data_IF_064821680761
#
_entry.id   IF_064821680761
#
_cell.length_a   1.000
_cell.length_b   1.000
_cell.length_c   1.000
_cell.angle_alpha   90.00
_cell.angle_beta   90.00
_cell.angle_gamma   90.00
#
_symmetry.space_group_name_H-M   'P 1'
#
loop_
_entity.id
_entity.type
_entity.pdbx_description
1 polymer ?
#
# COMPACT_ATOMS: atom_id res chain seq x y z
N UNK A 1 16.44 22.29 -135.76
CA UNK A 1 16.52 23.83 -135.30
C UNK A 1 17.12 23.70 -134.16
N UNK A 2 18.32 23.76 -133.90
CA UNK A 2 19.40 24.69 -134.54
C UNK A 2 19.40 25.63 -133.37
N UNK A 3 20.92 25.41 -132.92
CA UNK A 3 21.87 26.74 -132.00
C UNK A 3 21.87 27.78 -131.02
N UNK A 4 22.17 28.02 -129.97
CA UNK A 4 23.26 29.08 -129.65
C UNK A 4 22.55 30.58 -128.87
N UNK A 5 22.39 30.45 -127.96
CA UNK A 5 23.97 31.02 -127.37
C UNK A 5 24.20 31.27 -126.11
N UNK A 6 25.41 31.40 -125.86
CA UNK A 6 26.39 31.19 -124.59
C UNK A 6 26.24 33.29 -124.00
N UNK A 7 26.07 33.39 -122.80
CA UNK A 7 26.93 34.57 -122.28
C UNK A 7 25.84 34.80 -120.89
N UNK A 8 25.78 34.21 -120.14
CA UNK A 8 25.64 34.30 -118.74
C UNK A 8 26.63 33.69 -118.03
N UNK A 9 28.29 33.76 -117.93
CA UNK A 9 29.24 34.08 -117.41
C UNK A 9 29.01 34.71 -116.23
N UNK A 10 29.64 33.87 -115.00
CA UNK A 10 30.65 34.82 -113.82
C UNK A 10 29.52 35.29 -112.60
N UNK A 11 29.11 34.05 -111.87
CA UNK A 11 28.51 34.69 -110.74
C UNK A 11 28.37 33.74 -109.73
N UNK A 12 29.73 33.92 -109.36
CA UNK A 12 29.14 33.22 -107.86
C UNK A 12 29.11 31.52 -107.40
N UNK A 13 30.11 30.74 -107.69
CA UNK A 13 30.88 29.77 -106.95
C UNK A 13 31.37 30.40 -105.46
N UNK A 14 31.08 31.31 -105.05
CA UNK A 14 31.87 31.91 -104.02
C UNK A 14 30.66 32.65 -103.14
N UNK A 15 30.80 32.70 -101.84
CA UNK A 15 29.63 33.05 -100.57
C UNK A 15 28.57 31.33 -100.60
N UNK A 16 28.45 30.77 -99.43
CA UNK A 16 28.66 30.68 -98.44
C UNK A 16 29.61 29.60 -97.37
N UNK A 17 31.22 30.16 -97.79
CA UNK A 17 32.05 29.38 -96.88
C UNK A 17 32.23 30.24 -95.50
N UNK A 18 31.02 30.95 -95.52
CA UNK A 18 31.09 31.69 -94.12
C UNK A 18 30.07 31.44 -93.11
N UNK A 19 30.34 31.23 -92.13
CA UNK A 19 30.68 31.52 -91.07
C UNK A 19 31.65 30.89 -90.06
N UNK A 20 32.93 31.93 -89.68
CA UNK A 20 33.87 31.29 -88.98
C UNK A 20 33.39 31.38 -87.49
N UNK A 21 33.67 29.98 -86.42
CA UNK A 21 33.82 30.14 -85.21
C UNK A 21 34.23 31.74 -84.51
N UNK A 22 33.58 31.81 -83.05
CA UNK A 22 34.17 31.13 -82.46
C UNK A 22 33.21 31.59 -80.88
N UNK A 23 32.35 30.55 -80.96
CA UNK A 23 31.57 30.82 -79.28
C UNK A 23 31.86 29.93 -77.89
N UNK A 24 32.77 29.67 -77.14
CA UNK A 24 33.36 28.95 -76.20
C UNK A 24 32.66 29.66 -75.37
N UNK A 25 31.92 30.56 -74.85
CA UNK A 25 31.70 30.91 -73.57
C UNK A 25 29.80 31.02 -73.51
N UNK A 26 29.15 30.73 -74.41
CA UNK A 26 27.76 30.73 -74.06
C UNK A 26 27.71 28.88 -73.87
N UNK A 27 28.23 28.44 -74.25
CA UNK A 27 27.98 26.60 -73.76
C UNK A 27 28.40 26.48 -72.33
N UNK A 28 29.24 27.49 -71.50
CA UNK A 28 29.27 27.66 -69.89
C UNK A 28 28.51 28.31 -69.12
N UNK A 29 27.90 29.09 -70.07
CA UNK A 29 26.35 29.78 -69.32
C UNK A 29 25.31 28.79 -69.19
N UNK A 30 25.19 28.21 -70.18
CA UNK A 30 24.18 27.11 -70.15
C UNK A 30 24.59 25.83 -69.31
N UNK A 31 25.30 25.60 -68.88
CA UNK A 31 26.16 24.13 -68.06
C UNK A 31 25.82 25.57 -66.40
N UNK A 32 26.17 26.20 -66.55
CA UNK A 32 25.88 26.56 -65.04
C UNK A 32 24.73 26.66 -64.84
N UNK A 33 23.83 27.47 -65.56
CA UNK A 33 22.31 27.55 -65.50
C UNK A 33 21.83 26.26 -65.27
N UNK A 34 22.46 25.16 -65.74
CA UNK A 34 21.72 23.52 -65.49
C UNK A 34 22.25 23.47 -64.11
N UNK A 35 23.30 23.58 -63.81
CA UNK A 35 23.77 23.64 -62.59
C UNK A 35 23.43 24.27 -61.59
N UNK A 36 22.64 25.63 -61.88
CA UNK A 36 21.82 25.93 -60.50
C UNK A 36 20.79 25.34 -60.67
N UNK A 37 19.74 25.37 -61.57
CA UNK A 37 18.51 24.21 -61.26
C UNK A 37 18.79 23.12 -60.93
N UNK A 38 19.51 21.98 -61.21
CA UNK A 38 20.16 21.03 -60.83
C UNK A 38 20.64 21.34 -58.93
N UNK A 39 20.69 22.28 -58.61
CA UNK A 39 21.23 22.44 -57.33
C UNK A 39 19.53 23.12 -56.35
N UNK A 40 18.81 24.11 -57.59
CA UNK A 40 17.60 23.71 -56.74
C UNK A 40 17.08 22.99 -56.53
N UNK A 41 16.39 21.52 -57.57
CA UNK A 41 15.81 21.39 -57.52
C UNK A 41 16.40 19.85 -56.54
N UNK A 42 17.70 20.12 -56.37
CA UNK A 42 18.59 19.01 -55.46
C UNK A 42 17.57 19.55 -53.61
N UNK A 43 18.22 20.92 -53.56
CA UNK A 43 17.65 21.86 -52.38
C UNK A 43 15.78 21.14 -52.27
N UNK A 44 14.96 21.47 -53.07
CA UNK A 44 13.51 21.42 -53.26
C UNK A 44 13.34 19.92 -52.68
N UNK A 45 13.75 18.63 -53.33
CA UNK A 45 14.23 17.60 -53.20
C UNK A 45 14.40 17.20 -51.38
N UNK A 46 15.51 18.01 -50.90
CA UNK A 46 15.97 17.68 -49.68
C UNK A 46 14.84 18.38 -48.78
N UNK A 47 14.31 19.57 -48.94
CA UNK A 47 13.14 20.31 -48.20
C UNK A 47 11.84 19.55 -48.72
N UNK A 48 11.25 18.58 -49.29
CA UNK A 48 10.42 17.69 -49.51
C UNK A 48 10.73 16.53 -48.51
N UNK A 49 11.68 16.28 -48.18
CA UNK A 49 12.45 14.78 -47.60
C UNK A 49 12.09 15.60 -46.22
N UNK A 50 12.50 16.12 -45.85
CA UNK A 50 12.91 17.02 -44.58
C UNK A 50 11.35 17.80 -43.86
N UNK A 51 10.61 18.13 -45.00
CA UNK A 51 8.93 18.22 -44.62
C UNK A 51 8.65 17.15 -44.20
N UNK A 52 8.41 16.27 -44.85
CA UNK A 52 7.97 14.65 -44.43
C UNK A 52 8.43 14.17 -43.65
N UNK A 53 9.93 14.37 -42.93
CA UNK A 53 10.27 13.47 -42.50
C UNK A 53 9.86 14.77 -40.62
N UNK A 54 10.18 15.83 -41.46
CA UNK A 54 9.74 17.02 -39.89
C UNK A 54 8.23 16.98 -39.26
N UNK A 55 7.71 16.23 -40.03
CA UNK A 55 5.78 16.03 -39.96
C UNK A 55 5.79 14.44 -39.24
N UNK A 56 6.32 13.29 -39.55
CA UNK A 56 6.51 12.74 -39.11
C UNK A 56 7.23 12.52 -37.61
N UNK A 57 8.12 13.26 -37.56
CA UNK A 57 8.91 13.16 -36.19
C UNK A 57 8.09 14.26 -35.28
N UNK A 58 7.04 15.04 -35.93
CA UNK A 58 6.40 15.76 -34.94
C UNK A 58 5.12 15.43 -34.75
N UNK A 59 3.87 14.44 -35.27
CA UNK A 59 3.77 13.62 -35.10
C UNK A 59 3.87 12.68 -34.32
N UNK A 60 4.95 11.94 -34.23
CA UNK A 60 5.20 10.34 -33.28
C UNK A 60 6.21 11.31 -32.23
N UNK A 61 6.62 12.26 -31.70
CA UNK A 61 6.95 13.55 -30.70
C UNK A 61 5.21 13.62 -29.83
N UNK A 62 4.72 14.28 -30.84
CA UNK A 62 3.17 14.98 -30.05
C UNK A 62 2.15 13.53 -29.49
N UNK A 63 2.54 12.15 -30.43
CA UNK A 63 1.98 11.06 -29.72
C UNK A 63 2.37 10.67 -28.63
N UNK A 64 3.79 10.73 -28.59
CA UNK A 64 4.92 10.10 -27.37
C UNK A 64 4.66 11.12 -26.23
N UNK A 65 4.71 12.31 -26.44
CA UNK A 65 4.26 13.06 -25.82
C UNK A 65 2.81 13.16 -24.81
N UNK A 66 2.09 12.88 -25.61
CA UNK A 66 0.52 12.86 -25.19
C UNK A 66 0.53 11.33 -24.40
N UNK A 67 1.18 10.27 -24.84
CA UNK A 67 0.98 9.26 -24.54
C UNK A 67 1.84 9.07 -22.96
N UNK A 68 2.97 9.48 -23.15
CA UNK A 68 3.63 9.93 -21.96
C UNK A 68 2.93 10.44 -20.88
N UNK A 69 2.16 11.67 -21.23
CA UNK A 69 1.47 12.52 -20.44
C UNK A 69 -0.06 11.90 -19.89
N UNK A 70 -0.15 10.61 -20.29
CA UNK A 70 -1.61 10.51 -19.72
C UNK A 70 -0.83 8.65 -19.14
N UNK A 71 0.65 8.58 -19.12
CA UNK A 71 0.92 7.52 -18.80
C UNK A 71 1.38 7.81 -17.62
N UNK A 72 2.16 8.71 -17.12
CA UNK A 72 1.95 9.87 -16.01
C UNK A 72 1.15 10.20 -14.89
N UNK A 73 0.04 10.46 -15.89
CA UNK A 73 -1.25 10.57 -14.76
C UNK A 73 -1.79 9.80 -14.57
N UNK A 74 -1.77 8.54 -15.13
CA UNK A 74 -2.25 7.02 -14.72
C UNK A 74 -1.05 6.60 -13.44
N UNK A 75 -0.25 7.26 -13.55
CA UNK A 75 0.91 6.80 -12.84
C UNK A 75 0.86 7.59 -11.00
N UNK A 76 0.43 8.85 -11.88
CA UNK A 76 -0.10 9.54 -10.66
C UNK A 76 -1.34 9.44 -9.64
N UNK A 77 -2.21 8.89 -10.40
CA UNK A 77 -3.78 8.43 -9.65
C UNK A 77 -3.36 6.89 -9.35
N UNK A 78 -3.04 5.89 -9.97
CA UNK A 78 -2.60 4.68 -9.00
C UNK A 78 -1.45 5.18 -7.57
N UNK A 79 -0.64 6.05 -8.11
CA UNK A 79 -0.20 6.36 -6.80
C UNK A 79 -0.68 7.25 -5.52
N UNK A 80 -1.79 7.99 -5.50
CA UNK A 80 -2.82 8.33 -4.85
C UNK A 80 -3.85 7.44 -4.19
N UNK A 81 -4.29 6.06 -5.07
CA UNK A 81 -4.97 5.26 -4.48
C UNK A 81 -4.73 4.64 -3.76
N UNK A 82 -3.48 4.30 -3.93
CA UNK A 82 -1.93 3.20 -3.08
C UNK A 82 -1.79 4.13 -1.84
N UNK A 83 -1.77 5.46 -1.91
CA UNK A 83 -1.57 6.30 -0.58
C UNK A 83 -3.08 5.78 0.31
N UNK A 84 -4.04 6.39 -0.20
CA UNK A 84 -5.74 6.05 0.19
C UNK A 84 -5.49 4.65 0.75
N UNK A 85 -5.32 3.62 0.25
CA UNK A 85 -5.57 2.34 0.79
C UNK A 85 -4.58 2.15 1.91
N UNK A 86 -2.94 2.84 1.96
CA UNK A 86 -2.16 2.30 2.93
C UNK A 86 -2.70 3.28 4.06
N UNK A 87 -3.15 4.70 4.00
CA UNK A 87 -3.68 5.27 4.84
C UNK A 87 -5.12 4.03 5.64
N UNK A 88 -5.56 3.73 4.84
CA UNK A 88 -6.96 3.11 5.12
C UNK A 88 -6.45 1.92 6.02
N UNK A 89 -5.55 1.02 5.61
CA UNK A 89 -4.83 -0.18 6.01
C UNK A 89 -3.98 0.01 7.51
N UNK A 90 -3.79 1.24 7.72
CA UNK A 90 -2.90 1.36 8.93
C UNK A 90 -3.99 2.22 10.03
N UNK A 91 -5.00 3.00 9.26
CA UNK A 91 -6.13 3.07 10.27
C UNK A 91 -7.12 1.90 10.30
N UNK A 92 -7.06 0.58 9.70
CA UNK A 92 -7.36 -0.53 9.97
C UNK A 92 -6.55 -1.49 10.81
N UNK A 93 -5.45 -1.26 11.08
CA UNK A 93 -4.59 -1.78 11.97
C UNK A 93 -4.63 -1.28 13.08
N UNK A 94 -4.39 0.12 13.60
CA UNK A 94 -4.22 0.36 14.77
C UNK A 94 -5.94 0.26 15.41
N UNK A 95 -7.07 0.46 14.84
CA UNK A 95 -8.40 0.10 15.46
C UNK A 95 -8.42 -1.51 15.96
N UNK A 96 -7.73 -2.24 14.85
CA UNK A 96 -7.61 -3.72 15.63
C UNK A 96 -6.56 -4.26 16.75
N UNK A 97 -5.53 -3.54 16.99
CA UNK A 97 -5.23 -3.19 17.84
C UNK A 97 -5.04 -2.70 19.04
N UNK A 98 -6.10 -1.85 18.67
CA UNK A 98 -6.94 -1.18 19.83
C UNK A 98 -7.85 -2.24 20.19
N UNK A 99 -8.64 -2.73 19.66
CA UNK A 99 -9.51 -3.34 20.17
C UNK A 99 -9.28 -5.15 20.73
N UNK A 100 -7.42 -5.36 19.98
CA UNK A 100 -7.16 -6.24 20.45
C UNK A 100 -7.10 -6.51 21.95
N UNK A 101 -6.32 -5.28 22.48
CA UNK A 101 -5.77 -4.53 23.69
C UNK A 101 -6.57 -4.58 24.46
N UNK A 102 -7.86 -3.98 24.57
CA UNK A 102 -9.27 -4.15 24.87
C UNK A 102 -9.49 -5.36 25.51
N UNK A 103 -9.62 -6.25 24.58
CA UNK A 103 -10.27 -7.60 25.11
C UNK A 103 -9.30 -8.83 25.41
N UNK A 104 -7.56 -8.19 25.68
CA UNK A 104 -6.66 -8.89 26.45
C UNK A 104 -6.79 -8.48 27.66
N UNK A 105 -7.51 -7.23 27.86
CA UNK A 105 -7.86 -6.75 29.50
C UNK A 105 -8.73 -7.43 29.76
N UNK A 106 -9.80 -7.48 29.19
CA UNK A 106 -11.59 -7.62 29.97
C UNK A 106 -11.48 -9.50 29.87
N UNK A 107 -10.00 -10.04 29.25
CA UNK A 107 -9.97 -11.50 28.93
C UNK A 107 -9.33 -11.43 30.66
N UNK A 108 -8.13 -10.85 30.74
CA UNK A 108 -7.48 -10.87 31.97
C UNK A 108 -8.49 -10.10 33.24
N UNK A 109 -9.42 -9.50 33.53
CA UNK A 109 -10.07 -9.17 34.36
C UNK A 109 -10.98 -10.26 34.70
N UNK A 110 -11.87 -10.96 33.77
CA UNK A 110 -12.71 -11.99 33.95
C UNK A 110 -11.57 -13.36 34.24
N UNK A 111 -10.46 -13.67 33.67
CA UNK A 111 -9.80 -14.46 34.48
C UNK A 111 -9.83 -14.40 36.11
N UNK A 112 -9.58 -12.87 36.66
CA UNK A 112 -9.23 -12.29 37.87
C UNK A 112 -10.54 -13.14 38.67
N UNK A 113 -11.38 -12.00 37.65
CA UNK A 113 -13.06 -12.54 38.59
C UNK A 113 -13.28 -14.15 38.90
N UNK A 114 -12.58 -15.01 38.37
CA UNK A 114 -12.96 -16.33 37.84
C UNK A 114 -12.11 -16.85 39.40
N UNK A 115 -10.98 -16.33 39.17
CA UNK A 115 -10.20 -16.78 40.29
C UNK A 115 -10.50 -16.45 41.67
N UNK A 116 -10.78 -15.47 41.52
CA UNK A 116 -11.40 -14.59 42.94
C UNK A 116 -12.65 -15.80 43.67
N UNK A 117 -13.35 -15.59 42.71
CA UNK A 117 -14.82 -16.72 42.63
C UNK A 117 -14.28 -18.60 43.11
N UNK A 118 -13.30 -19.04 42.79
CA UNK A 118 -13.04 -20.34 42.78
C UNK A 118 -12.27 -20.59 44.10
N UNK A 119 -11.41 -19.21 44.19
CA UNK A 119 -11.22 -19.38 45.88
C UNK A 119 -12.13 -19.16 47.33
N UNK A 120 -12.99 -18.35 46.58
CA UNK A 120 -14.15 -17.81 47.61
C UNK A 120 -14.81 -19.32 47.70
N UNK A 121 -15.42 -19.98 46.66
CA UNK A 121 -15.84 -21.69 46.41
C UNK A 121 -14.85 -22.38 47.40
N UNK A 122 -13.82 -22.02 47.16
CA UNK A 122 -12.89 -23.73 48.44
C UNK A 122 -13.01 -23.02 49.52
N UNK A 123 -12.71 -22.06 49.91
CA UNK A 123 -12.97 -21.33 51.25
C UNK A 123 -14.08 -21.68 51.88
N UNK A 124 -15.23 -21.47 51.63
CA UNK A 124 -16.62 -22.10 51.78
C UNK A 124 -16.17 -23.24 52.13
N UNK A 125 -16.03 -24.31 51.35
CA UNK A 125 -15.58 -25.80 51.26
C UNK A 125 -14.64 -26.17 52.33
N UNK A 126 -13.75 -25.28 52.60
CA UNK A 126 -13.10 -25.74 53.66
C UNK A 126 -13.62 -25.41 55.10
N UNK A 127 -14.51 -24.56 55.14
CA UNK A 127 -15.36 -23.75 56.13
C UNK A 127 -16.24 -25.29 56.75
N UNK A 128 -17.19 -25.35 55.50
CA UNK A 128 -18.22 -26.36 55.50
C UNK A 128 -17.28 -28.03 56.29
N UNK A 129 -16.14 -28.06 55.55
CA UNK A 129 -15.95 -29.32 56.04
C UNK A 129 -14.78 -29.46 56.98
N UNK A 130 -14.41 -28.51 58.09
CA UNK A 130 -14.24 -27.87 59.16
C UNK A 130 -15.55 -28.24 60.17
N UNK A 131 -16.89 -27.42 60.17
CA UNK A 131 -17.79 -27.57 60.55
C UNK A 131 -18.38 -28.94 60.81
N UNK A 132 -17.95 -29.76 59.90
CA UNK A 132 -18.94 -31.28 59.68
C UNK A 132 -17.65 -31.98 60.45
N UNK A 133 -16.92 -31.75 60.95
CA UNK A 133 -15.63 -32.77 61.91
C UNK A 133 -16.10 -31.98 63.41
N UNK A 134 -16.89 -30.54 63.14
CA UNK A 134 -16.83 -30.16 64.91
C UNK A 134 -18.24 -30.83 65.23
N UNK A 135 -19.30 -30.90 64.27
CA UNK A 135 -20.29 -31.14 64.34
C UNK A 135 -20.63 -32.71 64.73
N UNK A 136 -19.04 -33.62 64.43
CA UNK A 136 -19.15 -35.00 64.40
C UNK A 136 -18.46 -35.40 65.52
N UNK A 137 -17.74 -34.32 66.59
CA UNK A 137 -17.14 -33.71 67.62
C UNK A 137 -15.77 -34.68 67.46
N UNK A 138 -15.10 -34.62 66.06
CA UNK A 138 -13.75 -35.10 65.26
C UNK A 138 -12.71 -33.80 65.69
N UNK A 139 -12.73 -33.01 66.55
CA UNK A 139 -11.92 -31.62 67.01
C UNK A 139 -10.68 -32.46 66.73
N UNK A 140 -9.31 -33.43 67.01
CA UNK A 140 -8.34 -33.71 66.62
C UNK A 140 -8.37 -33.71 64.83
N UNK A 141 -8.97 -34.06 64.41
CA UNK A 141 -9.34 -34.36 62.44
C UNK A 141 -9.30 -32.86 62.19
N UNK A 142 -9.86 -32.09 62.87
CA UNK A 142 -10.30 -30.42 62.34
C UNK A 142 -8.83 -30.13 62.36
N UNK A 143 -8.27 -30.15 63.76
CA UNK A 143 -7.40 -29.63 63.92
C UNK A 143 -5.86 -29.75 62.60
N UNK A 144 -5.78 -31.07 62.44
CA UNK A 144 -4.91 -31.83 61.60
C UNK A 144 -4.90 -31.21 60.20
N UNK A 145 -6.47 -31.05 59.78
CA UNK A 145 -6.95 -30.57 58.75
C UNK A 145 -6.44 -29.43 58.52
N UNK A 146 -6.83 -28.23 59.64
CA UNK A 146 -5.93 -27.13 59.51
C UNK A 146 -4.87 -27.18 58.87
N UNK A 147 -3.53 -27.50 59.94
CA UNK A 147 -2.61 -27.72 59.45
C UNK A 147 -1.96 -27.58 58.57
N UNK A 148 -3.16 -28.96 57.76
CA UNK A 148 -2.69 -29.51 56.23
C UNK A 148 -3.00 -28.42 55.20
N UNK A 149 -3.86 -27.29 55.72
CA UNK A 149 -3.96 -26.85 54.86
C UNK A 149 -3.34 -25.14 55.26
N UNK A 150 -2.51 -25.12 56.48
CA UNK A 150 -1.49 -23.92 57.04
C UNK A 150 -2.23 -22.88 57.85
N UNK A 151 -2.98 -23.56 57.89
CA UNK A 151 -4.35 -22.31 58.95
C UNK A 151 -4.33 -22.89 60.72
N UNK A 152 -3.89 -22.16 61.48
CA UNK A 152 -4.39 -20.64 61.11
C UNK A 152 -3.29 -19.50 60.70
N UNK A 153 -1.49 -20.04 60.66
CA UNK A 153 -0.86 -19.52 59.89
C UNK A 153 -0.58 -18.59 59.08
N UNK A 154 -1.48 -18.83 57.81
CA UNK A 154 -1.47 -18.67 56.84
C UNK A 154 -2.86 -17.40 56.64
N UNK A 155 -3.88 -18.01 57.45
CA UNK A 155 -5.02 -16.63 57.19
C UNK A 155 -6.01 -16.41 56.08
N UNK A 156 -5.31 -17.41 55.13
CA UNK A 156 -6.11 -16.81 53.97
C UNK A 156 -7.91 -17.16 53.55
N UNK A 157 -8.09 -18.78 54.15
CA UNK A 157 -9.38 -19.04 54.29
C UNK A 157 -10.14 -17.67 55.57
N UNK A 158 -9.82 -16.72 56.42
CA UNK A 158 -10.24 -16.08 56.73
C UNK A 158 -10.55 -14.70 56.22
N UNK A 159 -9.09 -14.24 55.13
CA UNK A 159 -9.26 -13.36 54.39
C UNK A 159 -10.46 -13.40 53.52
N UNK A 160 -10.19 -14.47 52.35
CA UNK A 160 -11.59 -14.47 51.41
C UNK A 160 -12.95 -15.22 52.04
N UNK A 161 -13.00 -15.35 53.12
CA UNK A 161 -14.17 -15.38 53.47
C UNK A 161 -14.81 -14.09 54.08
N UNK A 162 -13.92 -13.21 54.59
CA UNK A 162 -13.94 -11.66 54.76
C UNK A 162 -14.19 -11.00 53.56
N UNK A 163 -14.06 -11.36 52.40
CA UNK A 163 -13.95 -10.26 51.04
C UNK A 163 -15.58 -10.80 50.72
N UNK A 164 -15.94 -12.25 51.21
CA UNK A 164 -17.07 -12.73 50.61
C UNK A 164 -18.54 -12.13 51.47
N UNK A 165 -17.86 -11.76 52.87
CA UNK A 165 -18.64 -10.95 53.94
C UNK A 165 -19.07 -10.04 53.59
N UNK A 166 -18.17 -9.21 53.07
CA UNK A 166 -17.90 -7.52 52.84
C UNK A 166 -19.19 -7.37 51.47
N UNK A 167 -19.05 -8.67 50.42
CA UNK A 167 -19.85 -8.48 49.48
C UNK A 167 -21.72 -8.66 50.02
N UNK A 168 -21.52 -9.37 51.07
CA UNK A 168 -22.99 -9.68 51.99
C UNK A 168 -23.72 -8.53 52.05
N UNK A 169 -24.74 -8.07 51.69
CA UNK A 169 -25.67 -7.71 52.48
C UNK A 169 -26.35 -7.22 53.75
N UNK A 170 -26.15 -6.57 54.69
CA UNK A 170 -26.92 -6.51 55.94
C UNK A 170 -27.81 -7.56 56.87
N UNK A 171 -28.33 -7.49 56.00
CA UNK A 171 -30.36 -8.21 56.00
C UNK A 171 -29.23 -10.00 55.89
N UNK A 172 -28.35 -10.10 54.47
CA UNK A 172 -28.04 -11.67 54.32
C UNK A 172 -27.18 -11.80 55.49
N UNK A 173 -25.97 -11.26 56.18
CA UNK A 173 -25.48 -11.59 57.10
C UNK A 173 -25.55 -11.90 58.48
N UNK A 174 -27.06 -10.99 58.84
CA UNK A 174 -27.76 -11.50 60.17
C UNK A 174 -28.32 -12.97 60.39
N UNK A 175 -28.92 -13.28 59.06
CA UNK A 175 -28.78 -14.68 58.65
C UNK A 175 -27.77 -15.77 58.41
N UNK A 176 -26.97 -15.59 58.21
CA UNK A 176 -25.67 -15.89 58.23
C UNK A 176 -24.16 -15.18 57.13
N UNK A 177 -23.72 -15.06 58.38
CA UNK A 177 -22.37 -14.80 57.98
C UNK A 177 -20.84 -15.51 58.18
N UNK A 178 -20.52 -15.99 56.86
CA UNK A 178 -19.29 -17.02 56.82
C UNK A 178 -18.02 -16.71 57.57
N UNK A 179 -17.30 -15.56 57.73
CA UNK A 179 -16.34 -15.07 58.30
C UNK A 179 -16.79 -15.34 59.81
N UNK A 180 -17.81 -14.98 60.33
CA UNK A 180 -18.32 -15.18 62.09
C UNK A 180 -18.06 -16.81 62.19
N UNK A 181 -19.07 -17.05 61.10
CA UNK A 181 -18.91 -18.41 61.20
C UNK A 181 -17.44 -19.38 61.33
N UNK A 182 -16.61 -18.79 60.55
CA UNK A 182 -14.67 -19.29 60.64
C UNK A 182 -14.41 -18.92 62.25
N UNK A 183 -14.55 -18.11 62.06
CA UNK A 183 -13.61 -17.22 63.44
C UNK A 183 -14.41 -17.93 65.18
N UNK A 184 -15.61 -18.34 64.90
CA UNK A 184 -15.98 -19.07 66.02
C UNK A 184 -15.60 -20.43 65.85
N UNK A 185 -15.40 -21.25 64.89
CA UNK A 185 -15.27 -22.46 64.94
C UNK A 185 -13.44 -22.46 65.37
N UNK A 186 -12.86 -21.71 64.77
CA UNK A 186 -11.03 -21.50 65.19
C UNK A 186 -11.02 -21.28 66.96
N UNK A 187 -11.67 -20.55 67.26
CA UNK A 187 -11.90 -20.16 68.88
C UNK A 187 -11.75 -21.33 69.71
N UNK A 188 -13.34 -22.15 69.21
CA UNK A 188 -13.47 -23.81 69.46
C UNK A 188 -12.44 -24.90 69.34
N UNK A 189 -11.68 -24.61 68.40
CA UNK A 189 -10.68 -25.63 67.84
C UNK A 189 -9.18 -25.21 68.20
#
# INVERSE_FOLDING_TARGET
MSHDTDSEQRGALQHEAEHASPGKRNSVLIYLVILFAAAFLLLLLSYFMQQRASRDAYNDLQQSSDSAVQTLDNMLQENQDLKDQVAQLEEQNQSLQTEAEEAQRQLAEQQSALDASQAQLEALGRLNQIRSLYNAGRYSQARELLTSWGEPESGETARILGELSAQLTEEERSIYDPLSAWQSLMEWL
#
